data_IF_579059881073
#
_entry.id   IF_579059881073
#
_cell.length_a   1.000
_cell.length_b   1.000
_cell.length_c   1.000
_cell.angle_alpha   90.00
_cell.angle_beta   90.00
_cell.angle_gamma   90.00
#
_symmetry.space_group_name_H-M   'P 1'
#
loop_
_entity.id
_entity.type
_entity.pdbx_description
1 polymer ?
#
# COMPACT_ATOMS: atom_id res chain seq x y z
N UNK A 1 -21.32 -4.99 -34.06
CA UNK A 1 -20.70 -3.72 -32.92
C UNK A 1 -19.62 -2.98 -32.96
N UNK A 2 -19.70 -1.83 -33.30
CA UNK A 2 -18.51 -0.71 -33.20
C UNK A 2 -18.03 -0.64 -31.86
N UNK A 3 -16.82 -1.21 -31.49
CA UNK A 3 -16.31 -0.81 -30.04
C UNK A 3 -15.76 0.07 -29.95
N UNK A 4 -15.08 1.22 -31.53
CA UNK A 4 -14.77 2.36 -31.01
C UNK A 4 -15.64 3.62 -30.91
N UNK A 5 -16.78 3.02 -31.49
CA UNK A 5 -17.65 4.65 -31.07
C UNK A 5 -18.02 4.18 -29.22
N UNK A 6 -18.01 3.31 -28.77
CA UNK A 6 -18.13 2.47 -27.55
C UNK A 6 -17.15 3.42 -26.98
N UNK A 7 -15.58 2.86 -27.19
CA UNK A 7 -14.47 3.77 -26.45
C UNK A 7 -15.02 5.48 -26.19
N UNK A 8 -15.42 6.24 -27.73
CA UNK A 8 -15.57 7.43 -27.79
C UNK A 8 -16.22 7.93 -27.26
N UNK A 9 -17.29 7.16 -26.97
CA UNK A 9 -18.45 8.01 -26.14
C UNK A 9 -17.85 7.52 -24.75
N UNK A 10 -17.50 6.65 -24.12
CA UNK A 10 -16.55 5.91 -22.94
C UNK A 10 -15.44 7.53 -22.73
N UNK A 11 -14.52 7.83 -23.35
CA UNK A 11 -13.48 9.23 -23.53
C UNK A 11 -14.46 10.45 -23.53
N UNK A 12 -14.94 10.70 -24.04
CA UNK A 12 -15.75 11.95 -24.07
C UNK A 12 -17.12 12.31 -22.55
N UNK A 13 -17.45 11.22 -22.21
CA UNK A 13 -18.08 10.94 -21.12
C UNK A 13 -17.08 11.69 -19.93
N UNK A 14 -15.67 11.08 -20.00
CA UNK A 14 -15.06 11.41 -19.21
C UNK A 14 -14.11 13.04 -19.23
N UNK A 15 -14.28 13.39 -20.09
CA UNK A 15 -14.17 15.20 -20.99
C UNK A 15 -14.92 15.75 -20.46
N UNK A 16 -16.68 15.56 -20.66
CA UNK A 16 -18.16 16.00 -20.01
C UNK A 16 -17.55 16.33 -18.64
N UNK A 17 -17.47 15.57 -17.70
CA UNK A 17 -17.43 14.77 -16.51
C UNK A 17 -16.25 15.76 -15.73
N UNK A 18 -15.15 16.36 -16.82
CA UNK A 18 -13.87 16.74 -15.86
C UNK A 18 -12.86 15.72 -15.51
N UNK A 19 -13.21 14.62 -15.88
CA UNK A 19 -12.47 13.56 -14.88
C UNK A 19 -11.01 12.80 -16.01
N UNK A 20 -11.33 13.62 -17.48
CA UNK A 20 -10.27 13.06 -17.92
C UNK A 20 -8.99 13.01 -17.84
N UNK A 21 -7.82 12.07 -17.71
CA UNK A 21 -6.37 12.49 -17.26
C UNK A 21 -5.71 12.89 -17.99
N UNK A 22 -4.76 13.64 -17.81
CA UNK A 22 -3.70 14.12 -19.63
C UNK A 22 -2.34 13.30 -18.63
N UNK A 23 -1.48 12.62 -19.27
CA UNK A 23 -0.37 12.22 -19.09
C UNK A 23 0.70 12.83 -19.57
N UNK A 24 1.66 13.56 -19.11
CA UNK A 24 2.58 14.29 -19.60
C UNK A 24 4.18 13.51 -19.63
N UNK A 25 4.94 13.61 -20.65
CA UNK A 25 6.27 13.32 -20.54
C UNK A 25 7.08 13.94 -19.57
N UNK A 26 7.60 13.35 -18.57
CA UNK A 26 8.52 13.98 -17.47
C UNK A 26 10.03 13.50 -17.45
N UNK A 27 11.22 14.36 -18.13
CA UNK A 27 12.24 14.30 -18.12
C UNK A 27 12.65 14.24 -16.72
N UNK A 28 13.32 13.11 -15.47
CA UNK A 28 13.84 13.67 -14.57
C UNK A 28 15.14 13.66 -14.64
N UNK A 29 16.18 14.46 -14.15
CA UNK A 29 17.85 14.35 -14.15
C UNK A 29 17.70 14.30 -12.57
N UNK A 30 18.91 13.17 -12.69
CA UNK A 30 19.49 12.60 -11.49
C UNK A 30 20.07 13.73 -10.33
N UNK A 31 20.14 14.53 -9.42
CA UNK A 31 20.93 15.48 -8.73
C UNK A 31 20.16 16.62 -9.22
N UNK A 32 19.16 16.82 -9.80
CA UNK A 32 18.61 18.18 -10.20
C UNK A 32 17.07 18.08 -9.39
N UNK A 33 16.69 17.02 -9.14
CA UNK A 33 15.10 17.03 -8.55
C UNK A 33 15.26 18.08 -7.20
N UNK A 34 13.85 19.10 -7.24
CA UNK A 34 12.87 18.87 -8.26
C UNK A 34 12.13 19.14 -9.53
N UNK A 35 13.59 19.48 -10.17
CA UNK A 35 13.31 20.02 -11.37
C UNK A 35 13.61 19.36 -12.31
N UNK A 36 12.64 19.04 -13.24
CA UNK A 36 12.45 18.48 -14.57
C UNK A 36 12.48 19.14 -15.70
N UNK A 37 12.15 18.50 -16.85
CA UNK A 37 11.97 18.76 -18.31
C UNK A 37 10.54 18.09 -18.87
N UNK A 38 9.72 19.03 -19.21
CA UNK A 38 8.60 18.07 -19.79
C UNK A 38 8.51 18.51 -21.46
N UNK A 39 8.49 17.38 -21.88
CA UNK A 39 8.63 17.11 -23.36
C UNK A 39 7.29 16.86 -23.56
N UNK A 40 6.87 17.96 -24.48
CA UNK A 40 5.33 18.66 -25.34
C UNK A 40 5.63 17.49 -26.49
N UNK A 41 3.95 17.18 -26.95
CA UNK A 41 4.14 16.41 -27.74
C UNK A 41 4.36 17.05 -29.81
N UNK A 42 4.70 18.40 -29.27
CA UNK A 42 4.85 18.97 -30.32
C UNK A 42 6.25 19.21 -30.51
N UNK A 43 7.26 18.61 -29.41
CA UNK A 43 8.67 17.90 -29.46
C UNK A 43 9.01 19.06 -29.18
N UNK A 44 8.63 20.15 -28.59
CA UNK A 44 9.09 21.40 -27.63
C UNK A 44 9.27 20.68 -26.24
N UNK A 45 10.43 21.45 -25.98
CA UNK A 45 10.84 21.02 -24.08
C UNK A 45 10.61 22.46 -23.47
N UNK A 46 9.93 22.08 -22.10
CA UNK A 46 9.89 23.11 -21.32
C UNK A 46 9.98 22.72 -19.61
N UNK A 47 11.01 23.55 -18.68
CA UNK A 47 11.74 23.28 -17.94
C UNK A 47 10.65 23.48 -16.78
N UNK A 48 10.26 22.18 -15.99
CA UNK A 48 9.06 22.50 -14.86
C UNK A 48 9.87 22.06 -13.52
N UNK A 49 9.05 22.40 -12.36
CA UNK A 49 9.20 22.01 -10.59
C UNK A 49 8.30 21.46 -10.12
N UNK A 50 8.23 19.99 -10.24
CA UNK A 50 7.53 18.85 -9.86
C UNK A 50 7.18 19.36 -8.22
N UNK A 51 6.43 19.58 -7.96
CA UNK A 51 5.41 19.48 -6.73
C UNK A 51 5.13 18.50 -5.95
N UNK A 52 4.27 17.57 -6.78
CA UNK A 52 3.37 16.34 -6.31
C UNK A 52 4.17 15.17 -6.60
N UNK A 53 5.55 15.00 -6.11
CA UNK A 53 6.24 14.05 -6.08
C UNK A 53 6.36 13.23 -5.27
N UNK A 54 6.18 11.59 -5.33
CA UNK A 54 5.99 11.15 -4.44
C UNK A 54 7.43 10.26 -3.67
N UNK A 55 8.46 10.52 -4.01
CA UNK A 55 10.03 10.34 -3.67
C UNK A 55 9.91 11.62 -2.44
N UNK A 56 9.33 11.77 -1.13
CA UNK A 56 9.30 12.28 -0.52
C UNK A 56 10.61 13.08 0.37
N UNK A 57 11.51 12.19 0.42
CA UNK A 57 13.10 12.79 0.72
C UNK A 57 13.98 12.51 -0.51
N UNK A 58 13.70 12.30 -1.35
CA UNK A 58 14.88 12.62 -2.36
C UNK A 58 15.65 10.95 -2.40
N UNK A 59 15.33 9.97 -1.81
CA UNK A 59 15.95 9.25 -1.68
C UNK A 59 16.21 7.91 -2.57
N UNK A 60 15.50 8.31 -3.94
CA UNK A 60 15.56 8.29 -5.52
C UNK A 60 16.75 8.12 -6.19
N UNK A 61 17.15 9.62 -5.63
CA UNK A 61 18.52 9.86 -6.25
C UNK A 61 19.67 9.96 -5.03
N UNK A 62 19.57 9.77 -4.24
CA UNK A 62 20.61 9.50 -2.80
C UNK A 62 21.65 8.46 -3.20
N UNK A 63 22.86 9.07 -3.07
CA UNK A 63 24.07 8.17 -3.38
C UNK A 63 24.31 6.83 -3.18
N UNK A 64 23.86 6.74 -2.02
CA UNK A 64 23.90 5.33 -1.37
C UNK A 64 23.30 4.31 -2.09
N UNK A 65 21.85 4.86 -2.45
CA UNK A 65 20.90 4.26 -2.80
C UNK A 65 21.47 3.80 -4.52
N UNK A 66 21.87 4.51 -4.99
CA UNK A 66 21.99 4.13 -6.39
C UNK A 66 23.56 3.73 -6.44
N UNK A 67 23.96 3.68 -5.42
CA UNK A 67 25.45 2.45 -5.79
C UNK A 67 25.26 1.30 -5.24
N UNK A 68 24.26 0.78 -4.47
CA UNK A 68 23.60 -0.45 -3.87
C UNK A 68 22.82 -1.01 -4.90
N UNK A 69 22.09 -0.37 -5.69
CA UNK A 69 21.22 -1.04 -7.00
C UNK A 69 22.09 -1.09 -8.37
N UNK A 70 23.78 -0.24 -8.36
CA UNK A 70 24.32 -0.94 -9.23
C UNK A 70 25.19 -1.99 -9.30
N UNK A 71 25.67 -2.26 -7.76
CA UNK A 71 25.99 -3.52 -7.21
C UNK A 71 25.17 -5.00 -6.90
N UNK A 72 24.02 -4.56 -6.87
CA UNK A 72 23.19 -5.76 -7.05
C UNK A 72 23.36 -6.09 -8.65
N UNK A 73 22.91 -5.06 -9.33
CA UNK A 73 22.60 -5.45 -11.19
C UNK A 73 24.20 -5.83 -11.59
N UNK A 74 25.09 -5.56 -11.11
CA UNK A 74 26.54 -5.94 -11.72
C UNK A 74 26.66 -7.98 -11.13
N UNK A 75 26.16 -7.98 -9.63
CA UNK A 75 26.35 -9.36 -8.87
C UNK A 75 25.16 -10.53 -9.53
N UNK A 76 24.17 -10.17 -10.21
CA UNK A 76 23.03 -10.98 -10.29
C UNK A 76 22.21 -10.77 -11.57
N UNK A 77 22.25 -9.27 -12.30
CA UNK A 77 21.28 -9.20 -13.32
C UNK A 77 20.16 -8.54 -12.96
N UNK A 78 19.53 -8.00 -14.29
CA UNK A 78 18.78 -7.37 -14.28
C UNK A 78 16.90 -7.36 -13.11
N UNK A 79 17.00 -8.77 -13.11
CA UNK A 79 15.82 -9.37 -12.98
C UNK A 79 15.60 -10.85 -11.82
N UNK A 80 14.57 -10.78 -11.68
CA UNK A 80 14.47 -12.16 -10.46
C UNK A 80 14.95 -13.64 -11.20
N UNK A 81 14.69 -13.67 -12.69
CA UNK A 81 14.45 -14.80 -13.56
C UNK A 81 13.59 -15.64 -13.33
N UNK A 82 12.26 -15.29 -12.56
CA UNK A 82 11.50 -16.33 -12.63
C UNK A 82 9.99 -15.94 -11.64
N UNK A 83 9.07 -16.53 -11.33
CA UNK A 83 8.19 -16.32 -10.41
C UNK A 83 8.56 -16.58 -8.78
N UNK A 84 8.56 -16.33 -7.87
CA UNK A 84 8.74 -16.04 -6.25
C UNK A 84 8.88 -17.65 -5.72
N UNK A 85 7.89 -18.00 -5.97
CA UNK A 85 7.12 -19.68 -5.69
C UNK A 85 8.28 -20.65 -6.65
N UNK A 86 8.50 -20.15 -8.04
CA UNK A 86 9.68 -21.40 -8.62
C UNK A 86 11.55 -21.07 -8.44
N UNK A 87 11.89 -20.30 -9.21
CA UNK A 87 12.90 -19.66 -8.93
C UNK A 87 13.14 -18.32 -8.63
N UNK A 88 11.97 -17.61 -8.73
CA UNK A 88 12.24 -15.45 -8.93
C UNK A 88 12.62 -15.86 -7.12
N UNK A 89 12.44 -16.35 -6.52
CA UNK A 89 12.88 -15.59 -5.15
C UNK A 89 14.78 -15.56 -4.78
N UNK A 90 14.96 -14.49 -4.79
CA UNK A 90 16.79 -13.93 -4.18
C UNK A 90 16.75 -13.91 -3.11
N UNK A 91 18.19 -13.93 -2.66
CA UNK A 91 19.00 -13.58 -1.47
C UNK A 91 18.33 -12.13 -0.89
N UNK A 92 18.37 -11.06 -2.57
CA UNK A 92 17.69 -9.65 -1.52
C UNK A 92 16.23 -9.48 -1.54
N UNK A 93 15.66 -10.19 -1.63
CA UNK A 93 14.27 -10.72 -1.29
C UNK A 93 14.13 -11.01 0.41
N UNK A 94 14.89 -11.99 0.24
CA UNK A 94 15.06 -12.28 1.96
C UNK A 94 15.30 -11.56 2.98
N UNK A 95 16.37 -10.58 2.17
CA UNK A 95 17.32 -9.97 3.72
C UNK A 95 16.19 -8.76 3.40
N UNK A 96 15.04 -8.20 2.46
CA UNK A 96 14.92 -6.87 2.57
C UNK A 96 13.65 -7.42 3.49
N UNK A 97 12.67 -8.73 3.45
CA UNK A 97 11.93 -9.32 3.89
C UNK A 97 12.06 -9.26 5.67
N UNK A 98 13.56 -9.96 6.18
CA UNK A 98 13.71 -9.60 7.70
C UNK A 98 14.12 -8.11 7.92
N UNK A 99 14.91 -7.31 6.87
CA UNK A 99 14.73 -5.63 7.56
C UNK A 99 13.47 -4.86 7.83
N UNK A 100 12.83 -5.22 6.99
CA UNK A 100 11.27 -5.05 7.01
C UNK A 100 10.48 -5.39 7.91
N UNK A 101 10.15 -6.96 8.66
CA UNK A 101 9.96 -7.32 10.05
C UNK A 101 10.66 -6.82 11.04
N UNK A 102 11.96 -6.69 11.11
CA UNK A 102 12.71 -6.26 12.23
C UNK A 102 12.03 -4.55 12.15
N UNK A 103 12.17 -3.60 11.15
CA UNK A 103 11.32 -2.41 11.06
C UNK A 103 10.04 -2.45 11.57
N UNK A 104 9.32 -3.06 11.47
CA UNK A 104 7.96 -3.31 12.26
C UNK A 104 8.29 -4.16 13.23
N UNK A 105 8.87 -4.55 14.25
CA UNK A 105 8.78 -5.84 15.30
C UNK A 105 7.74 -6.66 15.09
N UNK A 106 7.12 -7.23 13.99
CA UNK A 106 6.98 -8.44 13.10
C UNK A 106 7.85 -9.52 13.31
N UNK A 107 6.80 -10.72 13.25
CA UNK A 107 7.98 -12.34 12.52
C UNK A 107 8.04 -11.96 11.61
N UNK A 108 7.28 -11.76 10.84
CA UNK A 108 8.19 -11.63 8.79
C UNK A 108 7.29 -10.66 8.19
N UNK A 109 8.36 -10.03 7.07
CA UNK A 109 7.23 -9.12 5.89
C UNK A 109 6.87 -10.13 4.59
N UNK A 110 6.35 -9.70 4.12
CA UNK A 110 6.25 -10.43 2.71
C UNK A 110 6.17 -9.33 1.33
N UNK A 111 7.10 -9.23 0.52
CA UNK A 111 7.52 -7.97 -0.37
C UNK A 111 6.31 -8.58 -1.94
N UNK A 112 5.49 -7.62 -2.36
CA UNK A 112 4.71 -7.20 -3.19
C UNK A 112 5.67 -6.54 -4.63
N UNK A 113 5.15 -6.35 -5.67
CA UNK A 113 5.30 -5.38 -6.65
C UNK A 113 5.15 -3.81 -6.79
N UNK A 114 4.03 -3.43 -5.50
CA UNK A 114 3.67 -2.27 -5.19
C UNK A 114 2.42 -2.17 -4.06
N UNK A 115 2.23 -1.51 -3.26
CA UNK A 115 1.45 -1.48 -1.75
C UNK A 115 0.17 -1.83 -2.56
N UNK A 116 -0.16 -1.16 -3.60
CA UNK A 116 -1.08 -1.47 -4.38
C UNK A 116 -1.63 -3.00 -4.24
N UNK A 117 -0.49 -3.44 -4.91
CA UNK A 117 -1.16 -5.40 -5.06
C UNK A 117 -0.84 -5.91 -3.31
N UNK A 118 0.04 -5.36 -2.50
CA UNK A 118 0.11 -5.83 -0.72
C UNK A 118 -1.56 -5.72 -0.53
N UNK A 119 -1.90 -3.93 -0.85
CA UNK A 119 -3.62 -3.81 -0.20
C UNK A 119 -4.52 -5.06 -0.92
N UNK A 120 -4.41 -5.16 -2.13
CA UNK A 120 -5.56 -5.73 -2.67
C UNK A 120 -5.81 -7.00 -2.97
N UNK A 121 -4.65 -7.84 -2.59
CA UNK A 121 -3.91 -9.21 -2.58
C UNK A 121 -4.63 -9.97 -0.98
N UNK A 122 -3.96 -8.54 0.18
CA UNK A 122 -4.00 -9.32 1.47
C UNK A 122 -5.45 -9.52 1.86
N UNK A 123 -6.24 -7.80 1.31
CA UNK A 123 -7.68 -7.87 1.97
C UNK A 123 -8.18 -9.17 1.13
N UNK A 124 -8.15 -9.30 -0.47
CA UNK A 124 -8.81 -10.05 -1.12
C UNK A 124 -8.87 -11.44 -0.64
N UNK A 125 -7.47 -12.12 0.45
CA UNK A 125 -7.15 -13.61 0.80
C UNK A 125 -7.66 -13.52 2.03
N UNK A 126 -8.09 -12.99 2.93
CA UNK A 126 -8.07 -12.63 4.00
C UNK A 126 -9.73 -13.39 4.42
N UNK A 127 -10.76 -13.00 3.33
CA UNK A 127 -12.12 -14.10 3.62
C UNK A 127 -12.55 -15.24 3.36
N UNK A 128 -11.25 -15.66 2.43
CA UNK A 128 -11.62 -17.32 2.23
C UNK A 128 -10.18 -18.06 3.43
N UNK A 129 -9.81 -17.39 3.84
CA UNK A 129 -8.78 -17.56 5.08
C UNK A 129 -9.34 -18.12 6.30
N UNK A 130 -10.56 -16.79 6.54
CA UNK A 130 -11.95 -16.92 7.79
C UNK A 130 -13.30 -16.78 6.53
N UNK A 131 -13.62 -17.65 6.69
CA UNK A 131 -14.99 -18.09 6.20
C UNK A 131 -15.75 -17.25 7.26
N UNK A 132 -16.91 -16.60 6.56
CA UNK A 132 -17.86 -15.51 7.50
C UNK A 132 -16.71 -14.40 7.88
N UNK A 133 -15.77 -13.99 6.85
CA UNK A 133 -15.02 -12.03 7.93
C UNK A 133 -15.67 -11.49 7.05
N UNK A 134 -16.04 -10.76 8.23
CA UNK A 134 -16.39 -9.19 7.88
C UNK A 134 -15.70 -8.14 8.13
N UNK A 135 -15.42 -7.35 7.13
CA UNK A 135 -14.26 -6.18 6.82
C UNK A 135 -14.91 -4.77 7.07
N UNK A 136 -14.66 -4.24 8.28
CA UNK A 136 -14.64 -2.58 8.51
C UNK A 136 -14.18 -2.08 7.92
N UNK A 137 -14.24 -1.10 7.04
CA UNK A 137 -13.22 -0.24 6.07
C UNK A 137 -13.65 1.00 6.32
N UNK A 138 -13.12 1.74 6.62
CA UNK A 138 -12.75 3.55 6.62
C UNK A 138 -13.46 3.97 4.98
N UNK A 139 -14.07 4.79 5.32
CA UNK A 139 -14.86 5.65 4.03
C UNK A 139 -13.88 6.22 3.05
N UNK A 140 -12.59 6.62 3.40
CA UNK A 140 -11.70 7.09 2.96
C UNK A 140 -10.74 6.30 2.46
N UNK A 141 -10.50 5.52 2.84
CA UNK A 141 -9.47 4.39 2.41
C UNK A 141 -9.04 4.29 1.27
N UNK A 142 -8.04 4.19 1.02
CA UNK A 142 -7.08 4.68 -0.78
C UNK A 142 -7.72 3.33 -1.60
N UNK A 143 -7.87 3.41 -2.66
CA UNK A 143 -8.80 2.35 -3.64
C UNK A 143 -8.15 0.97 -3.76
N UNK A 144 -6.60 0.78 -3.42
CA UNK A 144 -6.20 -0.69 -3.41
C UNK A 144 -6.71 -1.20 -2.12
N UNK A 145 -7.49 -0.18 -1.20
CA UNK A 145 -7.95 -1.31 0.06
C UNK A 145 -9.12 -1.26 -0.58
N UNK A 146 -9.63 -0.36 -1.13
CA UNK A 146 -11.32 -0.83 -1.45
C UNK A 146 -11.55 -1.85 -2.51
N UNK A 147 -10.20 -1.48 -3.47
CA UNK A 147 -10.76 -2.84 -4.22
C UNK A 147 -10.40 -4.59 -3.74
N UNK A 148 -9.53 -4.26 -2.94
CA UNK A 148 -9.15 -5.64 -2.29
C UNK A 148 -10.23 -6.23 -1.44
N UNK A 149 -11.09 -5.13 -1.07
CA UNK A 149 -12.61 -5.22 0.24
C UNK A 149 -13.42 -6.04 -1.18
N UNK A 150 -13.65 -5.98 -2.23
CA UNK A 150 -15.01 -5.66 -3.16
C UNK A 150 -14.48 -6.90 -4.12
N UNK A 151 -13.04 -7.25 -4.35
CA UNK A 151 -12.78 -8.47 -5.22
C UNK A 151 -13.41 -9.70 -4.66
N UNK A 152 -13.67 -10.10 -3.38
CA UNK A 152 -14.06 -11.61 -2.77
C UNK A 152 -15.39 -11.68 -2.76
N UNK A 153 -16.42 -10.97 -2.73
CA UNK A 153 -17.56 -10.70 -2.26
C UNK A 153 -18.26 -10.70 -0.76
N UNK A 154 -16.89 -10.85 -0.03
CA UNK A 154 -17.14 -10.95 1.71
C UNK A 154 -18.00 -9.72 2.48
N UNK A 155 -18.54 -9.83 3.19
CA UNK A 155 -19.03 -9.05 4.04
C UNK A 155 -18.32 -7.87 4.35
N UNK A 156 -18.72 -6.70 4.10
CA UNK A 156 -17.91 -5.49 4.68
C UNK A 156 -19.13 -4.20 5.04
N UNK A 157 -18.38 -3.48 6.33
CA UNK A 157 -18.90 -2.38 6.51
C UNK A 157 -17.88 -1.17 6.33
N UNK A 158 -18.59 0.00 5.76
CA UNK A 158 -17.95 1.18 5.63
C UNK A 158 -18.47 1.85 6.54
N UNK A 159 -17.41 2.41 7.50
CA UNK A 159 -17.62 3.18 8.43
C UNK A 159 -17.23 4.45 8.36
N UNK A 160 -17.60 5.76 8.36
CA UNK A 160 -17.16 6.73 8.49
C UNK A 160 -16.28 7.51 8.67
N UNK A 161 -15.81 8.42 7.79
CA UNK A 161 -14.16 8.34 8.01
C UNK A 161 -13.46 8.99 9.59
N UNK A 162 -12.48 8.47 9.91
CA UNK A 162 -12.51 8.64 11.41
C UNK A 162 -13.34 8.69 12.49
N UNK A 163 -14.86 8.08 12.59
CA UNK A 163 -15.86 7.87 13.01
C UNK A 163 -15.88 6.78 14.31
N UNK A 164 -15.45 6.59 15.11
CA UNK A 164 -15.41 5.78 16.09
C UNK A 164 -16.84 5.10 16.49
N UNK A 165 -17.11 6.26 16.83
CA UNK A 165 -19.07 5.90 17.40
C UNK A 165 -19.97 5.24 16.02
N UNK A 166 -19.69 5.45 14.70
CA UNK A 166 -20.28 4.57 13.56
C UNK A 166 -19.52 3.42 13.56
N UNK A 167 -17.97 3.27 13.72
CA UNK A 167 -17.63 2.12 13.49
C UNK A 167 -17.91 1.33 15.21
N UNK A 168 -17.87 1.53 16.14
CA UNK A 168 -18.87 0.72 17.05
C UNK A 168 -20.42 0.29 16.65
N UNK A 169 -20.92 1.15 16.86
CA UNK A 169 -22.29 0.67 16.00
C UNK A 169 -22.08 -0.15 15.07
N UNK A 170 -21.30 -0.28 14.17
CA UNK A 170 -21.25 -1.29 13.02
C UNK A 170 -20.79 -2.24 13.92
N UNK A 171 -19.27 -2.60 14.78
CA UNK A 171 -19.36 -3.92 15.16
C UNK A 171 -20.33 -4.60 16.27
N UNK A 172 -21.14 -3.67 16.71
CA UNK A 172 -22.29 -4.20 18.18
C UNK A 172 -23.48 -4.39 16.88
N UNK A 173 -23.51 -4.08 16.15
CA UNK A 173 -24.76 -4.82 14.99
C UNK A 173 -24.58 -6.39 14.82
N UNK A 174 -23.10 -6.78 14.11
CA UNK A 174 -23.28 -8.00 13.90
C UNK A 174 -22.76 -8.97 14.35
N UNK A 175 -22.61 -9.92 14.45
CA UNK A 175 -22.17 -11.36 15.25
C UNK A 175 -21.29 -11.21 15.57
N UNK A 176 -21.45 -11.51 17.22
CA UNK A 176 -20.41 -11.38 18.15
C UNK A 176 -19.07 -12.42 17.66
N UNK A 177 -19.40 -13.62 17.16
CA UNK A 177 -18.38 -14.87 16.98
C UNK A 177 -18.22 -15.12 15.64
N UNK A 178 -18.49 -13.88 15.27
CA UNK A 178 -17.61 -13.90 13.21
C UNK A 178 -16.31 -13.45 13.20
N UNK A 179 -15.72 -13.93 12.62
CA UNK A 179 -14.19 -13.10 12.73
C UNK A 179 -14.25 -11.82 11.85
N UNK A 180 -13.80 -10.47 12.38
CA UNK A 180 -13.73 -9.37 11.92
C UNK A 180 -12.29 -8.70 11.71
N UNK A 181 -12.18 -8.05 10.63
CA UNK A 181 -10.99 -7.20 10.61
C UNK A 181 -11.22 -5.71 9.99
N UNK A 182 -10.23 -4.62 11.08
CA UNK A 182 -10.89 -3.03 11.01
C UNK A 182 -9.33 -2.71 9.97
N UNK A 183 -10.51 -2.20 8.62
CA UNK A 183 -9.18 -1.48 7.78
C UNK A 183 -8.92 -0.24 7.76
N UNK A 184 -7.87 0.67 7.77
CA UNK A 184 -7.89 1.43 8.22
C UNK A 184 -6.32 2.49 7.51
N UNK A 185 -6.09 3.74 7.28
CA UNK A 185 -4.87 4.09 7.09
C UNK A 185 -4.27 5.19 8.26
N UNK A 186 -3.13 4.95 8.61
CA UNK A 186 -2.38 6.24 9.15
C UNK A 186 -2.26 7.45 9.22
N UNK A 187 -2.06 7.74 8.06
CA UNK A 187 -2.45 9.23 7.36
C UNK A 187 -2.84 8.76 5.76
N UNK A 188 -4.44 9.44 5.66
CA UNK A 188 -4.72 9.69 4.58
C UNK A 188 -4.46 10.60 3.26
N UNK A 189 -4.17 9.94 2.35
CA UNK A 189 -3.32 10.43 0.85
C UNK A 189 -3.80 11.54 0.97
N UNK A 190 -5.18 12.27 1.05
CA UNK A 190 -6.18 13.36 0.40
C UNK A 190 -6.56 14.54 1.29
N UNK A 191 -6.87 13.81 2.78
CA UNK A 191 -6.77 15.09 3.74
C UNK A 191 -5.82 15.31 4.67
N UNK A 192 -4.66 14.37 4.34
CA UNK A 192 -3.70 14.23 5.22
C UNK A 192 -3.79 14.55 6.64
N UNK A 193 -4.91 13.97 7.27
CA UNK A 193 -5.32 13.54 8.41
C UNK A 193 -4.77 12.47 8.63
N UNK A 194 -4.52 12.61 10.29
CA UNK A 194 -4.34 10.84 10.99
C UNK A 194 -5.74 10.52 11.63
N UNK A 195 -5.41 8.50 11.13
CA UNK A 195 -6.21 7.67 11.87
C UNK A 195 -5.98 7.39 12.77
N UNK A 196 -7.16 8.01 13.70
CA UNK A 196 -7.44 7.33 15.39
C UNK A 196 -6.89 5.71 16.09
N UNK A 197 -5.39 5.88 15.48
CA UNK A 197 -5.16 4.03 15.80
C UNK A 197 -5.21 3.35 17.37
N UNK A 198 -5.10 4.06 18.36
CA UNK A 198 -5.18 3.56 19.41
C UNK A 198 -6.73 3.22 19.62
N UNK A 199 -7.33 4.16 19.59
CA UNK A 199 -8.78 4.08 19.61
C UNK A 199 -9.87 2.44 18.70
N UNK A 200 -9.27 2.90 17.72
CA UNK A 200 -9.23 1.71 16.43
C UNK A 200 -9.09 0.31 17.31
N UNK A 201 -7.40 0.30 17.80
CA UNK A 201 -7.00 -0.90 18.62
C UNK A 201 -7.68 -1.56 20.16
N UNK A 202 -8.42 -0.38 20.58
CA UNK A 202 -9.13 -0.37 21.91
C UNK A 202 -10.32 -1.68 21.14
N UNK A 203 -11.23 -0.82 20.10
CA UNK A 203 -12.16 -1.26 19.56
C UNK A 203 -12.42 -2.71 19.09
N UNK A 204 -10.84 -3.06 18.51
CA UNK A 204 -10.41 -4.36 17.83
C UNK A 204 -10.20 -5.78 18.94
N UNK A 205 -10.10 -4.88 20.10
CA UNK A 205 -9.42 -5.54 21.48
C UNK A 205 -10.76 -6.09 21.96
N UNK A 206 -11.92 -5.23 21.84
CA UNK A 206 -13.08 -5.56 22.69
C UNK A 206 -13.92 -5.86 21.84
N UNK A 207 -13.92 -6.44 20.23
CA UNK A 207 -14.38 -6.65 19.60
C UNK A 207 -14.25 -8.55 19.32
N UNK A 208 -12.92 -8.85 19.56
CA UNK A 208 -12.29 -9.09 19.04
C UNK A 208 -11.37 -9.57 17.46
N UNK A 209 -11.56 -8.42 16.57
CA UNK A 209 -11.70 -8.00 15.23
C UNK A 209 -9.87 -8.11 15.20
N UNK A 210 -8.94 -8.18 14.35
CA UNK A 210 -7.92 -7.64 13.77
C UNK A 210 -7.14 -6.62 13.14
N UNK A 211 -6.67 -6.08 13.19
CA UNK A 211 -5.95 -4.53 12.82
C UNK A 211 -5.57 -4.75 11.80
N UNK A 212 -6.00 -4.02 10.57
CA UNK A 212 -4.91 -3.63 9.36
C UNK A 212 -4.79 -2.38 9.13
N UNK A 213 -3.73 -1.78 9.07
CA UNK A 213 -3.07 -0.43 8.88
C UNK A 213 -2.65 -0.33 7.83
N UNK A 214 -2.69 0.71 6.81
CA UNK A 214 -1.92 1.18 5.48
C UNK A 214 -1.16 2.21 5.96
N UNK A 215 -0.13 2.02 6.40
CA UNK A 215 1.39 3.05 6.49
C UNK A 215 1.88 3.75 5.55
N UNK A 216 1.42 3.94 4.22
CA UNK A 216 2.03 3.55 2.65
C UNK A 216 2.69 5.17 3.01
N UNK A 217 1.58 6.58 3.48
CA UNK A 217 2.32 7.53 3.91
C UNK A 217 2.77 8.08 5.08
N UNK A 218 3.43 7.06 5.53
CA UNK A 218 4.29 7.41 7.03
C UNK A 218 5.38 6.22 6.92
N UNK A 219 5.88 5.66 6.35
CA UNK A 219 6.96 4.43 6.56
C UNK A 219 8.03 5.56 5.79
N UNK A 220 9.33 5.44 6.25
CA UNK A 220 10.60 6.05 6.31
C UNK A 220 10.24 7.51 6.76
N UNK A 221 9.23 8.20 7.47
CA UNK A 221 9.25 9.45 7.72
C UNK A 221 8.37 9.57 9.12
N UNK A 222 7.76 8.60 10.01
CA UNK A 222 7.30 8.64 11.27
C UNK A 222 8.08 7.49 12.37
N UNK A 223 7.80 7.96 13.17
CA UNK A 223 8.69 7.28 14.39
C UNK A 223 9.94 7.37 14.46
N UNK A 224 10.75 6.70 15.58
CA UNK A 224 12.26 6.76 15.76
C UNK A 224 13.03 5.82 14.98
N UNK A 225 12.60 4.86 14.35
CA UNK A 225 13.26 4.35 13.26
C UNK A 225 12.86 4.13 11.83
N UNK A 226 11.81 5.33 11.59
CA UNK A 226 10.85 5.39 10.08
C UNK A 226 9.84 4.31 10.25
N UNK A 227 9.21 3.55 11.16
CA UNK A 227 8.44 2.47 10.94
C UNK A 227 6.48 3.45 10.74
N UNK A 228 6.69 4.10 10.95
CA UNK A 228 5.38 4.84 10.66
C UNK A 228 4.77 5.39 12.21
N UNK A 229 3.37 5.72 11.93
CA UNK A 229 2.66 6.63 12.83
C UNK A 229 2.02 5.26 14.01
N UNK A 230 2.34 4.73 13.72
CA UNK A 230 2.21 3.53 14.83
C UNK A 230 3.58 2.94 15.77
N UNK A 231 4.60 3.10 15.03
CA UNK A 231 5.65 3.47 15.63
C UNK A 231 5.65 4.88 16.66
N UNK A 232 5.83 6.25 16.03
CA UNK A 232 5.62 7.28 16.59
C UNK A 232 4.63 6.89 17.57
N UNK A 233 3.37 6.67 17.80
CA UNK A 233 2.14 6.41 19.44
C UNK A 233 2.84 5.39 19.93
N UNK A 234 3.46 3.83 19.56
CA UNK A 234 3.94 3.37 20.69
C UNK A 234 3.27 1.85 20.45
N UNK A 235 2.52 1.98 19.44
CA UNK A 235 1.41 1.11 19.39
C UNK A 235 1.31 0.02 18.32
N UNK A 236 2.65 -0.15 17.64
CA UNK A 236 2.99 -1.23 16.68
C UNK A 236 2.56 -2.83 16.98
N UNK A 237 2.88 -3.08 18.42
CA UNK A 237 2.47 -4.49 18.96
C UNK A 237 1.33 -4.94 19.05
N UNK A 238 0.14 -3.66 18.64
CA UNK A 238 -1.61 -3.87 18.80
C UNK A 238 -1.90 -3.94 17.14
N UNK A 239 -1.24 -3.98 16.50
CA UNK A 239 -1.53 -4.28 15.04
C UNK A 239 -1.18 -5.04 14.36
N UNK A 240 -1.86 -6.23 13.64
CA UNK A 240 -1.93 -7.50 13.34
C UNK A 240 -1.06 -7.53 12.18
N UNK A 241 -1.50 -6.46 10.94
CA UNK A 241 -1.18 -6.14 9.35
C UNK A 241 -0.69 -4.84 9.21
N UNK A 242 0.40 -4.52 9.21
CA UNK A 242 0.35 -3.51 8.90
C UNK A 242 1.20 -3.60 6.90
N UNK A 243 0.54 -2.90 6.39
CA UNK A 243 0.92 -2.13 4.90
C UNK A 243 2.11 -1.42 4.37
N UNK A 244 2.83 -1.35 3.91
CA UNK A 244 3.79 0.00 3.60
C UNK A 244 4.48 -0.34 2.31
N UNK A 245 5.10 0.93 1.69
CA UNK A 245 5.63 1.13 0.57
C UNK A 245 7.32 1.30 0.23
N UNK A 246 7.92 0.99 -0.68
CA UNK A 246 9.08 1.16 -1.16
C UNK A 246 8.82 2.57 -1.89
N UNK A 247 8.02 2.85 -2.90
CA UNK A 247 7.79 3.64 -3.72
C UNK A 247 7.11 5.30 -3.34
N UNK A 248 7.30 5.79 -2.10
CA UNK A 248 7.42 6.68 -1.62
C UNK A 248 8.35 7.47 -0.76
N UNK A 249 8.79 7.76 0.57
CA UNK A 249 10.05 7.71 1.27
C UNK A 249 11.14 6.90 0.63
N UNK A 250 10.96 5.97 0.48
CA UNK A 250 12.21 5.01 0.27
C UNK A 250 12.88 5.32 -1.09
N UNK A 251 11.64 6.05 -1.71
CA UNK A 251 12.37 6.18 -3.33
C UNK A 251 11.99 5.51 -4.30
N UNK A 252 12.02 4.19 -4.02
CA UNK A 252 12.21 2.64 -5.31
C UNK A 252 10.84 2.40 -5.82
N UNK A 253 11.00 1.03 -5.61
CA UNK A 253 9.58 0.56 -6.09
C UNK A 253 9.42 -0.59 -5.71
N UNK A 254 8.00 -0.96 -5.39
CA UNK A 254 7.25 -2.31 -4.32
C UNK A 254 6.95 -1.60 -3.11
N UNK A 255 6.28 -2.85 -2.86
CA UNK A 255 5.21 -2.66 -1.11
C UNK A 255 5.00 -4.00 -0.30
N UNK A 256 4.42 -3.93 0.29
CA UNK A 256 4.72 -5.61 1.50
C UNK A 256 3.91 -5.24 2.64
N UNK A 257 3.31 -6.23 3.08
CA UNK A 257 3.04 -6.55 4.77
C UNK A 257 3.79 -6.85 5.18
N UNK A 258 3.86 -6.48 6.71
CA UNK A 258 4.26 -6.76 8.18
C UNK A 258 3.43 -7.00 8.73
N UNK A 259 3.40 -8.92 9.03
CA UNK A 259 2.30 -9.56 10.34
C UNK A 259 2.87 -10.92 10.78
N UNK A 260 2.37 -11.72 11.42
CA UNK A 260 2.96 -12.39 12.10
C UNK A 260 3.32 -14.18 11.09
N UNK A 261 4.19 -14.72 11.08
CA UNK A 261 4.88 -15.68 10.27
C UNK A 261 3.47 -16.24 9.69
N UNK A 262 2.52 -17.07 10.27
CA UNK A 262 1.82 -18.05 10.15
C UNK A 262 0.40 -16.94 9.00
N UNK A 263 0.52 -15.69 9.03
CA UNK A 263 -0.37 -14.48 8.26
C UNK A 263 0.46 -14.53 7.06
N UNK A 264 1.47 -14.29 7.06
CA UNK A 264 2.77 -13.75 5.69
C UNK A 264 2.40 -15.46 5.09
N UNK A 265 2.71 -16.70 5.65
CA UNK A 265 2.71 -17.86 4.82
C UNK A 265 1.70 -18.11 4.26
N UNK A 266 0.67 -17.69 4.59
CA UNK A 266 -1.07 -18.16 4.40
C UNK A 266 -1.34 -16.94 3.20
N UNK A 267 -1.15 -15.54 3.54
CA UNK A 267 -0.83 -14.61 2.27
C UNK A 267 -0.26 -14.93 0.80
N UNK A 268 1.07 -15.59 1.06
CA UNK A 268 1.69 -15.75 0.17
C UNK A 268 1.41 -17.10 -0.18
N UNK A 269 0.95 -17.91 -0.02
CA UNK A 269 0.14 -19.23 -0.29
C UNK A 269 -1.21 -19.09 -1.10
N UNK A 270 -1.89 -17.99 -0.75
CA UNK A 270 -3.51 -18.12 -1.06
C UNK A 270 -3.71 -17.01 -1.45
N UNK A 271 -2.30 -16.01 -2.13
CA UNK A 271 -3.42 -15.01 -2.47
C UNK A 271 -2.65 -14.71 -4.15
N UNK A 272 -3.67 -14.51 -4.88
CA UNK A 272 -3.48 -14.92 -6.51
C UNK A 272 -2.19 -13.57 -7.22
N UNK A 273 -2.76 -12.46 -6.72
CA UNK A 273 -1.55 -11.30 -6.90
C UNK A 273 -0.37 -11.55 -6.36
N UNK A 274 0.59 -12.49 -5.75
CA UNK A 274 1.48 -13.18 -5.30
C UNK A 274 2.69 -13.95 -6.45
N UNK A 275 2.08 -15.27 -7.02
CA UNK A 275 2.13 -15.90 -7.93
C UNK A 275 2.62 -15.64 -9.12
#
# INVERSE_FOLDING_TARGET
>A
MDYNAKLDTALNNLHEEGRYRTFIDIERKNGQFPHATWRKPDGSEQPITVWCGNDYLGMGQHPAVLAAMHEALEATGAGSGGTRNISGTTVYHKRLEAELADLHQKEEALLFTSAYIANDATLSTLPKLFPGLIIYSDALNHASMIEGVRRNGGAKRIFKHNDLADLRAKLEADDPDAPKVIAFESIYSMDGDFGPIEAICDLAEEFGALTYIDEVHAVGMYGPRGAGVAERDGLMHRIDIINGTLAKAYGVMGGYIAASAKMCDAIRSYAPGFI
#
